data_IF_842222176511
#
_entry.id   IF_842222176511
#
_cell.length_a   1.000
_cell.length_b   1.000
_cell.length_c   1.000
_cell.angle_alpha   90.00
_cell.angle_beta   90.00
_cell.angle_gamma   90.00
#
_symmetry.space_group_name_H-M   'P 1'
#
loop_
_entity.id
_entity.type
_entity.pdbx_description
1 polymer ?
#
# COMPACT_ATOMS: atom_id res chain seq x y z
N UNK A 1 7.56 -11.54 2.94
CA UNK A 1 6.80 -10.46 3.11
C UNK A 1 7.95 -10.09 4.58
N UNK A 2 9.08 -10.15 4.34
CA UNK A 2 10.36 -9.30 4.49
C UNK A 2 10.43 -7.45 4.55
N UNK A 3 10.04 -7.07 3.20
CA UNK A 3 9.98 -5.95 2.42
C UNK A 3 8.38 -5.23 2.84
N UNK A 4 7.81 -5.73 3.91
CA UNK A 4 6.45 -5.62 3.67
C UNK A 4 5.96 -5.25 4.92
N UNK A 5 6.76 -5.52 6.19
CA UNK A 5 7.12 -5.62 7.81
C UNK A 5 7.13 -4.34 8.22
N UNK A 6 6.10 -4.33 9.32
CA UNK A 6 5.64 -2.74 9.81
C UNK A 6 6.68 -2.34 10.68
N UNK A 7 7.70 -3.34 11.20
CA UNK A 7 9.14 -3.03 11.80
C UNK A 7 10.30 -2.80 10.93
N UNK A 8 10.00 -2.29 10.10
CA UNK A 8 11.28 -2.03 9.18
C UNK A 8 11.60 -0.71 8.67
N UNK A 9 12.49 -0.23 8.95
CA UNK A 9 13.08 1.51 8.35
C UNK A 9 13.21 1.56 6.73
N UNK A 10 12.75 2.77 6.92
CA UNK A 10 12.60 3.02 5.17
C UNK A 10 14.09 3.26 4.28
N UNK A 11 14.73 3.60 5.12
CA UNK A 11 16.28 3.07 4.38
C UNK A 11 16.58 1.91 4.70
N UNK A 12 16.30 1.30 4.84
CA UNK A 12 16.36 -0.57 5.03
C UNK A 12 15.36 -0.91 3.91
N UNK A 13 13.96 -0.63 3.86
CA UNK A 13 13.51 -1.10 2.61
C UNK A 13 13.95 -0.70 1.01
N UNK A 14 14.70 0.85 1.14
CA UNK A 14 15.27 0.99 -0.16
C UNK A 14 16.42 0.03 -0.45
N UNK A 15 17.43 0.05 0.17
CA UNK A 15 18.37 -1.04 0.09
C UNK A 15 18.08 -2.57 -0.24
N UNK A 16 17.18 -2.69 0.58
CA UNK A 16 16.67 -4.16 0.33
C UNK A 16 16.42 -4.38 -1.34
N UNK A 17 15.31 -3.37 -2.04
CA UNK A 17 15.06 -2.94 -3.13
C UNK A 17 16.06 -2.83 -4.02
N UNK A 18 17.31 -2.57 -4.01
CA UNK A 18 18.59 -2.11 -4.05
C UNK A 18 19.19 -3.93 -4.35
N UNK A 19 19.41 -4.20 -3.17
CA UNK A 19 19.62 -5.92 -3.63
C UNK A 19 18.96 -6.73 -4.21
N UNK A 20 17.76 -6.27 -4.33
CA UNK A 20 16.55 -7.24 -5.01
C UNK A 20 16.71 -7.45 -6.59
N UNK A 21 16.83 -5.79 -7.00
CA UNK A 21 17.06 -5.12 -8.30
C UNK A 21 18.01 -5.69 -8.84
N UNK A 22 19.31 -5.65 -8.22
CA UNK A 22 20.76 -6.23 -8.62
C UNK A 22 20.82 -7.73 -8.73
N UNK A 23 19.86 -8.63 -8.10
CA UNK A 23 20.13 -9.71 -7.75
C UNK A 23 19.02 -9.94 -9.75
N UNK A 24 17.90 -9.46 -9.38
CA UNK A 24 17.25 -9.83 -10.78
C UNK A 24 17.97 -9.51 -12.11
N UNK A 25 18.70 -8.47 -11.93
CA UNK A 25 19.61 -7.72 -13.05
C UNK A 25 20.60 -8.60 -13.35
N UNK A 26 21.61 -9.07 -12.36
CA UNK A 26 22.36 -10.50 -12.76
C UNK A 26 21.89 -11.55 -13.13
N UNK A 27 20.80 -12.36 -12.62
CA UNK A 27 19.49 -13.56 -13.58
C UNK A 27 19.84 -12.73 -14.81
N UNK A 28 19.03 -11.46 -15.36
CA UNK A 28 18.96 -11.38 -16.50
C UNK A 28 20.26 -11.26 -17.53
N UNK A 29 21.09 -11.03 -16.87
CA UNK A 29 22.45 -10.77 -17.44
C UNK A 29 23.35 -12.17 -17.80
N UNK A 30 22.74 -12.94 -16.80
CA UNK A 30 23.28 -14.07 -17.10
C UNK A 30 22.28 -14.92 -17.80
N UNK A 31 21.44 -14.95 -18.51
CA UNK A 31 20.14 -15.88 -18.93
C UNK A 31 20.57 -16.70 -20.28
N UNK A 32 21.45 -15.83 -20.78
CA UNK A 32 22.39 -16.60 -22.03
C UNK A 32 22.86 -17.73 -21.63
N UNK A 33 23.25 -18.37 -20.80
CA UNK A 33 24.55 -18.84 -19.56
C UNK A 33 23.30 -19.99 -19.64
N UNK A 34 22.01 -19.58 -18.53
CA UNK A 34 21.12 -20.57 -18.80
C UNK A 34 19.91 -21.34 -19.57
N UNK A 35 20.31 -19.77 -20.36
CA UNK A 35 19.75 -21.10 -21.42
C UNK A 35 20.49 -22.25 -22.79
N UNK A 36 21.58 -21.61 -22.40
CA UNK A 36 22.83 -22.80 -23.00
C UNK A 36 22.15 -23.87 -22.34
N UNK A 37 22.71 -24.02 -20.92
CA UNK A 37 22.01 -24.66 -19.41
C UNK A 37 21.19 -25.65 -20.27
N UNK A 38 19.99 -25.10 -20.59
CA UNK A 38 18.38 -25.75 -20.42
C UNK A 38 18.28 -26.07 -21.97
N UNK A 39 19.00 -26.03 -23.27
CA UNK A 39 19.20 -26.81 -24.21
C UNK A 39 19.73 -27.98 -24.22
N UNK A 40 21.16 -28.07 -23.48
CA UNK A 40 21.64 -29.25 -22.89
C UNK A 40 20.81 -30.17 -21.99
N UNK A 41 19.99 -29.72 -20.97
CA UNK A 41 19.29 -30.55 -20.34
C UNK A 41 18.29 -31.22 -20.99
N UNK A 42 17.26 -30.50 -21.85
CA UNK A 42 16.15 -30.64 -22.23
C UNK A 42 16.25 -31.44 -23.78
N UNK A 43 17.54 -31.07 -24.44
CA UNK A 43 17.47 -31.54 -26.07
C UNK A 43 16.95 -31.13 -27.07
N UNK A 44 15.84 -29.91 -26.62
CA UNK A 44 15.80 -28.97 -27.05
C UNK A 44 15.75 -27.82 -27.82
N UNK A 45 16.46 -27.60 -28.96
CA UNK A 45 16.80 -26.47 -29.27
C UNK A 45 16.14 -25.73 -29.68
N UNK A 46 14.93 -25.56 -30.10
CA UNK A 46 13.35 -24.17 -30.42
C UNK A 46 12.58 -24.00 -29.53
N UNK A 47 12.30 -23.41 -28.62
CA UNK A 47 10.94 -23.24 -28.24
C UNK A 47 9.85 -23.18 -29.29
N UNK A 48 8.88 -23.92 -28.57
CA UNK A 48 7.37 -24.11 -29.17
C UNK A 48 6.91 -22.87 -29.04
N UNK A 49 7.02 -21.92 -30.40
CA UNK A 49 6.32 -20.30 -30.49
C UNK A 49 4.93 -20.87 -30.95
N UNK A 50 4.28 -20.00 -30.00
CA UNK A 50 3.09 -19.31 -29.87
C UNK A 50 3.33 -17.89 -29.83
N UNK A 51 4.21 -17.61 -29.09
CA UNK A 51 3.99 -15.97 -28.78
C UNK A 51 5.71 -14.92 -28.91
N UNK A 52 5.75 -15.44 -30.00
CA UNK A 52 7.27 -14.31 -30.47
C UNK A 52 6.84 -13.10 -30.71
N UNK A 53 6.28 -12.26 -29.53
CA UNK A 53 6.16 -10.69 -29.71
C UNK A 53 7.39 -10.17 -29.82
N UNK A 54 8.16 -9.43 -31.26
CA UNK A 54 9.39 -8.69 -31.04
C UNK A 54 10.94 -9.64 -30.88
N UNK A 55 10.85 -11.21 -31.36
CA UNK A 55 12.43 -11.44 -30.99
C UNK A 55 12.92 -11.49 -29.87
N UNK A 56 12.39 -11.44 -28.73
CA UNK A 56 12.98 -12.01 -27.11
C UNK A 56 12.51 -13.00 -26.42
N UNK A 57 12.82 -13.79 -25.99
CA UNK A 57 12.86 -14.63 -24.88
C UNK A 57 11.59 -14.39 -24.04
N UNK A 58 10.25 -15.02 -23.62
CA UNK A 58 9.28 -14.78 -22.70
C UNK A 58 9.79 -14.20 -21.86
N UNK A 59 10.84 -15.12 -20.96
CA UNK A 59 11.19 -14.95 -19.86
C UNK A 59 12.16 -13.47 -19.57
N UNK A 60 13.08 -13.24 -20.54
CA UNK A 60 13.68 -12.12 -21.11
C UNK A 60 12.55 -10.74 -20.71
N UNK A 61 11.11 -10.89 -21.16
CA UNK A 61 10.34 -9.99 -21.36
C UNK A 61 9.83 -9.83 -19.89
N UNK A 62 9.49 -11.17 -18.85
CA UNK A 62 9.56 -11.06 -17.51
C UNK A 62 10.14 -10.37 -17.03
N UNK A 63 11.33 -10.46 -16.89
CA UNK A 63 12.38 -10.03 -16.14
C UNK A 63 12.57 -8.55 -16.37
N UNK A 64 12.35 -8.24 -17.55
CA UNK A 64 12.92 -6.51 -18.28
C UNK A 64 11.18 -5.71 -17.66
N UNK A 65 10.54 -6.41 -17.74
CA UNK A 65 9.32 -5.74 -17.15
C UNK A 65 9.24 -6.02 -15.54
N UNK A 66 9.53 -6.72 -15.00
CA UNK A 66 9.63 -6.87 -13.68
C UNK A 66 10.57 -5.86 -13.12
N UNK A 67 11.76 -6.03 -13.74
CA UNK A 67 12.54 -4.83 -13.29
C UNK A 67 12.24 -3.19 -13.55
N UNK A 68 11.28 -2.96 -14.51
CA UNK A 68 10.61 -1.94 -14.60
C UNK A 68 10.00 -1.69 -13.50
N UNK A 69 8.93 -2.71 -13.05
CA UNK A 69 8.08 -2.31 -12.13
C UNK A 69 9.08 -2.30 -10.90
N UNK A 70 9.81 -2.44 -10.62
CA UNK A 70 10.69 -2.94 -9.15
C UNK A 70 11.28 -1.53 -8.96
N UNK A 71 12.01 -0.92 -10.23
CA UNK A 71 12.41 -0.13 -10.14
C UNK A 71 11.30 1.19 -10.21
N UNK A 72 10.44 1.51 -10.46
CA UNK A 72 9.26 2.12 -10.48
C UNK A 72 8.61 2.27 -8.68
N UNK A 73 8.71 1.04 -8.09
CA UNK A 73 8.13 1.05 -6.71
C UNK A 73 9.60 1.42 -5.86
N UNK A 74 11.12 1.33 -5.91
CA UNK A 74 11.28 1.74 -5.67
C UNK A 74 12.12 3.19 -5.37
N UNK A 75 11.63 3.62 -6.50
CA UNK A 75 11.72 5.66 -7.36
C UNK A 75 10.73 5.92 -6.07
N UNK A 76 9.70 5.77 -5.66
CA UNK A 76 8.55 6.19 -4.92
C UNK A 76 8.79 5.70 -3.46
N UNK A 77 9.72 4.75 -3.03
CA UNK A 77 10.32 4.74 -1.55
C UNK A 77 11.83 5.77 -2.09
N UNK A 78 11.71 6.00 -2.91
CA UNK A 78 13.48 7.01 -2.77
C UNK A 78 13.03 8.57 -2.68
N UNK A 79 12.11 8.81 -3.28
CA UNK A 79 10.92 9.93 -2.65
C UNK A 79 10.72 10.22 -1.69
N UNK A 80 9.96 9.27 -0.72
CA UNK A 80 9.35 9.98 -0.04
C UNK A 80 10.50 9.48 1.34
N UNK A 81 11.89 9.01 1.29
CA UNK A 81 12.21 8.51 2.33
C UNK A 81 13.36 9.94 1.74
N UNK A 82 13.85 10.34 0.80
CA UNK A 82 14.43 11.74 0.47
C UNK A 82 13.89 12.68 1.11
N UNK A 83 12.42 12.90 1.35
CA UNK A 83 11.19 14.07 1.63
C UNK A 83 11.56 13.85 3.64
N UNK A 84 10.95 12.52 4.02
CA UNK A 84 10.74 12.22 5.42
C UNK A 84 11.52 11.44 6.04
N UNK A 85 13.33 10.79 5.47
CA UNK A 85 13.69 10.07 6.08
C UNK A 85 14.68 10.52 7.26
N UNK A 86 14.87 11.90 7.12
CA UNK A 86 15.68 12.79 7.85
C UNK A 86 15.00 12.68 9.35
N UNK A 87 13.65 12.55 9.38
CA UNK A 87 12.58 12.71 10.71
C UNK A 87 13.14 11.32 11.48
N UNK A 88 13.86 10.37 11.18
CA UNK A 88 13.72 9.03 11.67
C UNK A 88 14.88 9.16 12.18
N UNK A 89 16.11 10.01 11.46
CA UNK A 89 17.59 10.31 11.86
C UNK A 89 17.87 11.23 12.51
N UNK A 90 17.21 12.11 13.07
CA UNK A 90 17.33 13.51 13.66
C UNK A 90 18.56 13.68 14.33
N UNK A 91 18.79 12.31 15.43
CA UNK A 91 19.76 12.37 16.60
C UNK A 91 20.81 12.17 15.75
N UNK A 92 21.16 11.51 14.37
CA UNK A 92 22.19 10.82 13.86
C UNK A 92 22.74 11.81 12.82
N UNK A 93 22.21 12.58 12.27
CA UNK A 93 22.30 13.86 11.11
C UNK A 93 22.62 14.85 11.76
N UNK A 94 23.55 15.90 10.97
CA UNK A 94 24.37 17.12 11.86
C UNK A 94 23.10 18.27 11.85
N UNK A 95 23.09 19.18 13.00
CA UNK A 95 21.67 20.30 13.00
C UNK A 95 21.93 21.31 11.63
N UNK A 96 22.86 21.22 10.72
CA UNK A 96 22.90 21.63 9.82
C UNK A 96 21.90 21.13 8.35
N UNK A 97 21.96 20.21 8.24
CA UNK A 97 21.31 19.14 7.51
C UNK A 97 19.65 18.89 7.98
N UNK A 98 19.30 18.84 9.03
CA UNK A 98 18.61 18.70 9.88
C UNK A 98 17.30 20.00 9.19
N UNK A 99 18.44 21.12 9.40
CA UNK A 99 17.48 22.62 9.01
C UNK A 99 17.54 22.45 7.47
N UNK A 100 18.32 22.40 6.62
CA UNK A 100 17.94 22.51 5.61
C UNK A 100 16.90 21.39 5.17
N UNK A 101 17.23 19.87 5.15
CA UNK A 101 16.07 19.26 5.02
C UNK A 101 14.60 19.53 5.71
N UNK A 102 14.35 20.14 6.90
CA UNK A 102 13.25 20.78 7.46
C UNK A 102 12.76 21.90 6.84
N UNK A 103 13.24 22.57 5.93
CA UNK A 103 12.83 24.10 5.44
C UNK A 103 12.66 23.41 3.76
N UNK A 104 13.22 22.40 3.33
CA UNK A 104 13.11 21.94 2.23
C UNK A 104 11.64 20.83 2.22
N UNK A 105 11.18 20.74 3.02
CA UNK A 105 9.93 20.19 3.52
C UNK A 105 8.67 20.68 3.76
N UNK A 106 9.07 21.65 4.64
CA UNK A 106 8.35 23.04 4.73
C UNK A 106 7.79 23.68 3.10
N UNK A 107 8.75 23.74 2.44
CA UNK A 107 8.60 24.57 1.62
C UNK A 107 7.76 23.85 0.49
N UNK A 108 7.61 22.69 0.59
CA UNK A 108 7.06 21.61 -0.08
C UNK A 108 5.54 21.34 0.47
N UNK A 109 5.35 21.77 1.62
CA UNK A 109 3.60 21.48 2.31
C UNK A 109 3.70 23.09 3.14
N UNK A 110 3.72 23.85 2.51
CA UNK A 110 3.90 25.41 3.03
C UNK A 110 2.62 26.02 3.73
N UNK A 111 0.95 24.56 3.44
CA UNK A 111 -0.49 24.62 3.74
C UNK A 111 0.14 24.17 5.25
N UNK A 112 0.41 23.23 5.06
CA UNK A 112 0.59 21.67 6.33
C UNK A 112 2.07 22.32 7.43
N UNK A 113 2.74 22.69 6.97
CA UNK A 113 4.02 22.72 7.67
C UNK A 113 4.49 24.60 7.87
N UNK A 114 4.28 24.89 8.87
CA UNK A 114 4.78 26.65 9.67
C UNK A 114 6.04 26.88 9.17
N UNK A 115 6.28 28.05 8.23
CA UNK A 115 7.66 28.32 8.77
C UNK A 115 8.97 28.19 10.37
N UNK A 116 7.86 27.57 11.31
CA UNK A 116 8.80 27.70 12.71
C UNK A 116 9.39 25.82 12.65
N UNK A 117 8.52 25.32 11.58
CA UNK A 117 9.00 23.58 11.28
C UNK A 117 10.12 23.48 11.63
N UNK A 118 11.33 24.05 11.32
CA UNK A 118 12.67 23.69 11.78
C UNK A 118 13.22 24.36 13.16
N UNK A 119 12.45 24.61 13.81
CA UNK A 119 12.76 25.02 15.32
C UNK A 119 12.41 23.49 16.01
N UNK A 120 10.91 23.50 15.77
CA UNK A 120 10.34 22.26 16.25
C UNK A 120 11.17 21.31 16.15
N UNK A 121 11.89 20.57 15.23
CA UNK A 121 12.69 19.62 14.76
C UNK A 121 13.94 19.82 15.57
N UNK A 122 14.50 20.93 15.75
CA UNK A 122 15.39 21.04 16.29
C UNK A 122 15.34 20.77 18.07
N UNK A 123 14.37 21.28 18.80
CA UNK A 123 14.05 21.04 19.96
C UNK A 123 13.38 19.53 19.77
N UNK A 124 12.34 18.73 19.51
CA UNK A 124 12.54 17.35 19.61
C UNK A 124 13.81 17.14 19.42
N UNK A 125 14.66 17.06 18.01
CA UNK A 125 15.98 16.43 18.04
C UNK A 125 16.73 16.15 19.67
N UNK A 126 16.92 17.54 20.52
CA UNK A 126 17.04 17.78 21.86
C UNK A 126 16.09 17.18 22.63
N UNK A 127 15.25 16.69 22.57
CA UNK A 127 14.07 15.93 23.32
C UNK A 127 14.48 14.44 23.48
N UNK A 128 14.97 14.01 22.28
CA UNK A 128 14.88 12.91 21.63
C UNK A 128 16.61 12.41 21.97
N UNK A 129 17.35 13.13 21.77
CA UNK A 129 18.96 12.98 22.62
C UNK A 129 18.87 12.91 24.55
N UNK A 130 17.94 13.46 24.97
CA UNK A 130 17.44 13.27 26.60
C UNK A 130 16.88 12.32 26.97
N UNK A 131 16.39 11.73 25.71
CA UNK A 131 16.23 9.69 25.88
C UNK A 131 16.92 8.86 25.85
N UNK A 132 17.45 8.16 26.95
CA UNK A 132 18.33 7.04 27.17
C UNK A 132 19.00 6.77 26.10
N UNK A 133 20.04 6.42 26.02
CA UNK A 133 20.61 5.51 24.26
C UNK A 133 19.57 4.64 23.81
N UNK A 134 19.54 3.76 25.13
CA UNK A 134 18.71 2.57 24.51
C UNK A 134 17.13 2.36 23.99
N UNK A 135 16.67 3.44 24.08
CA UNK A 135 15.17 4.21 23.67
C UNK A 135 14.87 5.08 22.47
N UNK A 136 16.11 5.28 21.60
CA UNK A 136 16.20 6.06 20.84
C UNK A 136 15.06 5.28 19.63
N UNK A 137 13.67 6.28 19.14
CA UNK A 137 13.00 5.72 18.01
C UNK A 137 13.53 5.46 17.00
N UNK A 138 13.97 3.83 16.58
CA UNK A 138 14.60 3.47 15.30
C UNK A 138 13.49 3.02 14.38
N UNK A 139 12.56 3.32 14.58
CA UNK A 139 11.30 2.91 13.97
C UNK A 139 10.38 4.19 13.72
N UNK A 140 8.90 4.30 12.61
CA UNK A 140 7.97 4.85 12.43
C UNK A 140 7.23 4.76 13.64
N UNK A 141 6.79 3.27 14.31
CA UNK A 141 5.97 2.94 14.96
C UNK A 141 6.70 3.20 16.69
N UNK A 142 7.81 3.57 16.79
CA UNK A 142 8.15 3.73 18.18
C UNK A 142 8.49 5.44 18.58
N UNK A 143 8.28 6.23 16.73
CA UNK A 143 8.38 7.60 17.65
C UNK A 143 6.58 7.75 17.40
N UNK A 144 5.80 6.94 16.45
CA UNK A 144 4.29 7.11 16.96
C UNK A 144 3.99 6.60 18.42
N UNK A 145 4.54 6.01 19.16
CA UNK A 145 4.34 5.58 20.50
C UNK A 145 4.77 6.49 21.47
N UNK A 146 5.55 7.32 20.81
CA UNK A 146 6.00 8.62 21.89
C UNK A 146 4.99 9.83 21.79
N UNK A 147 4.50 9.99 20.28
CA UNK A 147 3.15 11.10 20.19
C UNK A 147 2.12 10.60 20.93
N UNK A 148 1.91 9.30 21.55
CA UNK A 148 0.51 8.95 22.09
C UNK A 148 0.45 9.46 23.41
N UNK A 149 1.35 10.19 23.66
CA UNK A 149 1.19 10.80 24.83
C UNK A 149 1.02 12.63 24.56
N UNK A 150 -0.27 12.71 24.91
CA UNK A 150 -0.81 14.16 24.61
C UNK A 150 0.26 15.58 25.26
N UNK A 151 0.81 15.09 25.66
CA UNK A 151 1.58 16.36 26.27
C UNK A 151 2.63 16.44 25.30
N UNK A 152 3.27 15.07 24.85
CA UNK A 152 4.20 15.30 23.83
C UNK A 152 3.46 15.72 22.56
N UNK A 153 2.45 15.07 22.11
CA UNK A 153 1.60 15.57 20.70
C UNK A 153 1.19 17.03 20.79
N UNK A 154 0.78 17.78 21.74
CA UNK A 154 0.66 19.08 22.22
C UNK A 154 1.79 20.19 21.56
N UNK A 155 3.12 19.40 22.07
CA UNK A 155 4.57 20.37 22.63
C UNK A 155 4.83 20.16 20.77
N UNK A 156 4.88 19.49 19.86
CA UNK A 156 5.13 19.31 18.81
C UNK A 156 3.92 18.58 17.85
N UNK A 157 2.87 19.68 17.22
CA UNK A 157 2.09 19.37 16.40
C UNK A 157 2.81 19.37 14.86
N UNK A 158 3.92 19.98 14.67
CA UNK A 158 4.33 20.08 13.07
C UNK A 158 5.16 18.24 12.36
N UNK A 159 5.34 18.02 13.58
CA UNK A 159 6.11 16.75 13.71
C UNK A 159 5.06 15.86 13.72
N UNK A 160 3.88 16.02 14.34
CA UNK A 160 2.66 15.11 14.27
C UNK A 160 2.57 14.82 12.59
N UNK A 161 2.21 16.00 12.33
CA UNK A 161 1.37 16.27 10.94
C UNK A 161 2.38 15.59 10.00
N UNK A 162 4.01 15.93 9.69
CA UNK A 162 4.04 15.68 8.74
C UNK A 162 4.55 14.05 9.54
N UNK A 163 4.48 13.33 10.77
CA UNK A 163 4.40 11.88 10.72
C UNK A 163 3.08 10.78 10.38
N UNK A 164 2.42 12.02 10.02
CA UNK A 164 0.83 11.75 9.53
C UNK A 164 0.78 11.17 7.92
N UNK A 165 1.50 12.62 7.28
CA UNK A 165 1.52 12.76 5.98
C UNK A 165 2.39 11.65 5.38
N UNK A 166 3.66 10.87 6.73
CA UNK A 166 4.27 10.37 5.87
C UNK A 166 3.46 8.71 6.20
N UNK A 167 2.97 8.17 7.18
CA UNK A 167 1.90 7.32 7.10
C UNK A 167 0.81 7.03 6.28
N UNK A 168 0.15 8.54 5.77
CA UNK A 168 -0.88 8.30 4.73
C UNK A 168 -0.21 8.55 3.18
N UNK A 169 0.81 8.22 3.16
CA UNK A 169 1.77 7.63 1.87
C UNK A 169 1.36 6.64 1.15
N UNK A 170 0.82 6.52 0.16
CA UNK A 170 0.55 5.38 -0.77
C UNK A 170 1.67 4.31 -0.41
N UNK A 171 2.40 4.71 -0.56
CA UNK A 171 4.56 4.22 -0.38
C UNK A 171 4.48 3.56 1.06
N UNK A 172 3.76 3.70 1.91
CA UNK A 172 3.89 2.94 3.05
C UNK A 172 2.85 2.01 3.72
N UNK A 173 1.50 2.32 2.88
CA UNK A 173 0.14 1.33 2.95
C UNK A 173 -0.01 -0.08 2.24
N UNK A 174 0.93 -0.31 2.39
CA UNK A 174 0.37 -2.22 2.22
C UNK A 174 -1.08 -2.59 1.66
N UNK A 175 -1.62 -2.02 2.57
CA UNK A 175 -3.03 -2.41 2.70
C UNK A 175 -3.34 -1.87 1.26
N UNK A 176 -3.66 -0.65 1.09
CA UNK A 176 -4.07 0.51 -0.17
C UNK A 176 -3.71 -0.43 -1.86
N UNK A 177 -1.97 -0.66 -1.58
CA UNK A 177 -1.85 -1.55 -3.07
C UNK A 177 -2.77 -3.35 -2.86
N UNK A 178 -2.83 -3.58 -2.03
CA UNK A 178 -3.30 -4.81 -1.85
C UNK A 178 -5.15 -4.43 -2.37
N UNK A 179 -5.72 -3.55 -2.08
CA UNK A 179 -7.06 -3.13 -1.81
C UNK A 179 -7.34 -2.43 -3.79
N UNK A 180 -6.25 -2.07 -4.06
CA UNK A 180 -6.33 -1.72 -5.53
C UNK A 180 -6.10 -2.78 -6.73
N UNK A 181 -5.41 -3.43 -6.09
CA UNK A 181 -4.93 -4.98 -6.70
C UNK A 181 -6.74 -5.87 -6.44
N UNK A 182 -7.28 -6.10 -5.51
CA UNK A 182 -8.37 -6.16 -5.49
C UNK A 182 -9.49 -5.95 -6.06
N UNK A 183 -9.61 -4.73 -6.00
CA UNK A 183 -10.53 -3.82 -6.80
C UNK A 183 -10.26 -4.58 -8.17
N UNK A 184 -8.83 -3.96 -8.60
CA UNK A 184 -8.44 -4.60 -10.49
C UNK A 184 -9.23 -6.06 -10.97
N UNK A 185 -8.78 -6.68 -9.76
CA UNK A 185 -9.58 -7.91 -10.03
C UNK A 185 -10.75 -7.75 -10.15
N UNK A 186 -11.48 -7.68 -9.49
CA UNK A 186 -12.95 -7.66 -9.56
C UNK A 186 -13.45 -6.84 -10.47
N UNK A 187 -13.21 -5.87 -10.71
CA UNK A 187 -13.29 -4.98 -12.58
C UNK A 187 -12.98 -5.71 -13.56
N UNK A 188 -12.17 -6.51 -13.41
CA UNK A 188 -11.39 -7.09 -14.64
C UNK A 188 -12.34 -8.70 -14.92
N UNK A 189 -12.65 -8.95 -13.95
CA UNK A 189 -13.04 -10.40 -14.03
C UNK A 189 -14.71 -9.98 -13.97
N UNK A 190 -15.34 -9.14 -13.47
CA UNK A 190 -16.61 -9.15 -13.83
C UNK A 190 -16.98 -8.01 -15.09
N UNK A 191 -15.97 -8.00 -15.82
CA UNK A 191 -16.26 -6.46 -17.09
C UNK A 191 -17.77 -6.60 -17.89
N UNK A 192 -18.66 -6.74 -17.13
CA UNK A 192 -20.06 -6.12 -17.95
C UNK A 192 -20.73 -5.64 -16.76
N UNK A 193 -20.37 -4.10 -17.29
CA UNK A 193 -21.60 -3.10 -16.62
C UNK A 193 -22.19 -3.68 -15.58
N UNK A 194 -21.44 -3.18 -14.16
CA UNK A 194 -21.80 -3.26 -12.93
C UNK A 194 -21.69 -1.95 -12.67
N UNK A 195 -22.79 -1.56 -11.97
CA UNK A 195 -23.01 0.15 -10.95
C UNK A 195 -22.01 -0.03 -10.13
N UNK A 196 -21.56 1.70 -9.92
CA UNK A 196 -20.60 2.35 -9.23
C UNK A 196 -20.84 1.25 -7.35
N UNK A 197 -21.99 1.33 -7.65
CA UNK A 197 -22.62 1.46 -5.62
C UNK A 197 -22.38 -0.08 -5.22
N UNK A 198 -22.58 -1.05 -6.36
CA UNK A 198 -22.29 -2.62 -6.27
C UNK A 198 -20.67 -2.33 -6.44
N UNK A 199 -20.43 -2.15 -6.92
CA UNK A 199 -18.65 -1.93 -7.08
C UNK A 199 -18.50 -1.69 -5.57
N UNK A 200 -18.23 -0.74 -5.16
CA UNK A 200 -18.09 -0.41 -3.87
C UNK A 200 -17.97 -0.95 -2.60
N UNK A 201 -19.21 -1.46 -3.06
CA UNK A 201 -19.78 -2.62 -1.97
C UNK A 201 -19.14 -4.32 -2.02
N UNK A 202 -18.84 -4.53 -3.22
CA UNK A 202 -18.04 -5.37 -3.49
C UNK A 202 -16.61 -5.50 -3.03
N UNK A 203 -15.86 -4.29 -3.49
CA UNK A 203 -14.21 -4.06 -3.29
C UNK A 203 -14.17 -3.70 -1.40
N UNK A 204 -15.31 -3.47 -1.03
CA UNK A 204 -15.24 -3.31 0.63
C UNK A 204 -15.71 -5.14 1.18
N UNK A 205 -16.34 -5.47 0.99
CA UNK A 205 -16.31 -6.66 1.32
C UNK A 205 -15.32 -7.91 1.00
N UNK A 206 -14.38 -7.50 -0.08
CA UNK A 206 -13.00 -8.07 -0.64
C UNK A 206 -11.45 -7.47 0.14
N UNK A 207 -11.84 -6.63 0.73
CA UNK A 207 -10.75 -6.13 1.09
C UNK A 207 -10.99 -6.15 2.65
N UNK A 208 -12.03 -6.08 3.50
CA UNK A 208 -12.59 -6.88 4.77
C UNK A 208 -13.29 -8.08 4.29
N UNK A 209 -12.10 -9.13 3.83
CA UNK A 209 -12.50 -10.17 3.50
C UNK A 209 -12.52 -11.25 4.90
N UNK A 210 -11.70 -10.76 5.37
CA UNK A 210 -11.81 -11.62 6.95
C UNK A 210 -12.14 -10.85 8.04
N UNK A 211 -13.35 -10.24 8.11
CA UNK A 211 -14.28 -9.78 8.73
C UNK A 211 -15.40 -10.61 8.40
N UNK A 212 -15.52 -10.23 6.90
CA UNK A 212 -16.63 -11.26 5.69
C UNK A 212 -16.99 -12.64 5.75
N UNK A 213 -15.77 -13.10 6.11
CA UNK A 213 -15.33 -14.54 6.14
C UNK A 213 -15.86 -15.04 7.83
N UNK A 214 -15.80 -13.92 8.95
CA UNK A 214 -16.50 -14.12 10.24
C UNK A 214 -17.74 -14.22 10.28
N UNK A 215 -18.67 -13.73 9.31
CA UNK A 215 -19.57 -13.35 9.22
C UNK A 215 -20.59 -14.73 8.93
N UNK A 216 -21.47 -14.68 10.15
CA UNK A 216 -22.43 -15.95 9.82
C UNK A 216 -23.34 -16.13 8.29
N UNK A 217 -22.83 -16.21 6.99
CA UNK A 217 -23.54 -16.21 6.06
C UNK A 217 -25.41 -16.41 5.96
N UNK A 218 -25.57 -18.18 6.77
CA UNK A 218 -26.53 -18.24 7.12
C UNK A 218 -27.97 -17.56 7.59
N UNK A 219 -27.72 -16.59 8.80
CA UNK A 219 -28.41 -15.99 9.03
C UNK A 219 -28.67 -14.65 8.03
N UNK A 220 -27.84 -14.04 7.41
CA UNK A 220 -27.69 -12.90 6.71
C UNK A 220 -28.52 -13.32 5.51
N UNK A 221 -28.62 -14.54 5.01
CA UNK A 221 -29.33 -15.07 3.81
C UNK A 221 -30.44 -15.35 4.57
N UNK A 222 -30.68 -16.25 5.73
CA UNK A 222 -32.52 -16.08 6.21
C UNK A 222 -32.96 -14.21 6.14
N UNK A 223 -32.21 -13.31 6.49
CA UNK A 223 -32.40 -12.31 7.04
C UNK A 223 -33.05 -11.46 6.01
N UNK A 224 -32.15 -11.66 4.16
CA UNK A 224 -32.51 -11.29 3.20
C UNK A 224 -33.72 -11.92 2.67
N UNK A 225 -33.74 -13.02 3.28
CA UNK A 225 -35.14 -14.44 2.41
C UNK A 225 -36.38 -14.09 3.05
N UNK A 226 -36.55 -13.33 4.27
CA UNK A 226 -37.00 -12.71 5.37
C UNK A 226 -37.78 -11.58 4.50
N UNK A 227 -36.73 -10.79 4.45
CA UNK A 227 -36.76 -8.96 3.71
C UNK A 227 -37.49 -9.13 2.15
N UNK A 228 -37.43 -9.92 1.52
CA UNK A 228 -37.43 -10.46 -0.02
C UNK A 228 -38.90 -10.96 -0.08
N UNK A 229 -39.27 -11.79 1.24
CA UNK A 229 -40.29 -12.44 1.27
C UNK A 229 -41.50 -11.72 1.74
N UNK A 230 -41.46 -10.49 2.15
CA UNK A 230 -42.24 -9.53 2.61
C UNK A 230 -42.53 -8.72 1.58
N UNK A 231 -41.57 -8.41 0.65
CA UNK A 231 -41.70 -7.69 -0.56
C UNK A 231 -42.70 -8.51 -1.56
N UNK A 232 -42.80 -9.90 -1.41
CA UNK A 232 -43.47 -11.24 -2.42
C UNK A 232 -44.59 -11.20 -1.08
N UNK A 233 -44.94 -11.35 -0.53
CA UNK A 233 -45.78 -11.12 0.21
C UNK A 233 -46.84 -10.28 0.14
N UNK A 234 -46.31 -8.65 0.35
CA UNK A 234 -47.03 -7.55 0.06
C UNK A 234 -47.30 -7.41 -1.59
N UNK A 235 -46.71 -7.63 -2.48
CA UNK A 235 -47.15 -7.79 -3.96
C UNK A 235 -48.06 -8.63 -4.07
N UNK A 236 -48.30 -9.61 -3.42
CA UNK A 236 -49.17 -10.89 -3.34
C UNK A 236 -50.50 -10.25 -2.82
N UNK A 237 -50.35 -9.95 -1.64
CA UNK A 237 -51.55 -8.85 -1.12
C UNK A 237 -52.22 -7.97 -1.64
N UNK A 238 -51.52 -7.09 -2.23
CA UNK A 238 -51.98 -5.99 -2.96
C UNK A 238 -52.70 -6.31 -4.19
N UNK A 239 -52.03 -7.53 -4.53
CA UNK A 239 -52.91 -8.15 -6.29
C UNK A 239 -54.09 -8.42 -6.01
N UNK A 240 -54.14 -9.43 -4.50
CA UNK A 240 -55.38 -10.01 -4.20
C UNK A 240 -56.32 -9.07 -3.90
N UNK A 241 -56.06 -7.78 -2.60
CA UNK A 241 -56.84 -6.73 -2.75
C UNK A 241 -57.40 -5.46 -3.83
N UNK A 242 -56.15 -5.43 -5.04
CA UNK A 242 -57.22 -4.88 -5.87
C UNK A 242 -57.88 -5.92 -7.16
N UNK A 243 -57.88 -7.44 -6.96
CA UNK A 243 -58.60 -8.35 -7.77
C UNK A 243 -60.13 -8.17 -6.77
N UNK A 244 -60.30 -7.74 -5.55
CA UNK A 244 -61.27 -7.62 -4.23
C UNK A 244 -62.18 -6.07 -4.90
N UNK A 245 -61.43 -5.31 -5.33
CA UNK A 245 -61.94 -4.01 -5.54
C UNK A 245 -62.91 -4.05 -6.86
N UNK A 246 -62.09 -4.97 -8.12
CA UNK A 246 -62.74 -5.01 -9.44
C UNK A 246 -64.40 -5.82 -9.53
N UNK A 247 -64.68 -6.47 -8.49
CA UNK A 247 -65.49 -7.30 -7.90
C UNK A 247 -66.71 -7.00 -7.31
N UNK A 248 -66.94 -5.93 -7.02
CA UNK A 248 -67.59 -4.80 -6.76
C UNK A 248 -68.01 -3.58 -7.58
#
# INVERSE_FOLDING_TARGET
KKLQSVHIDLTTVVTLYKSLIYYIQDLRNSFAFYEKLGKEKSGVDQYKIERKKKGKCLMEIILDSLLTELNKRKSAYDTVNIKFGFIFNLTKLPLSKVREQAIQLQLEYPEDLCSSFFNECIHFRSHLSGLEDNNLPLTVLDLYKIFKDPNISSLYPYIVIALRMYLCSPVSNCSAERSFSALKRIKSYLRSTIDNDRLNSLAILSIESEITSSLKYKKVIEEFSLQKAHLITFILLYKKNKILFIVH
#
